data_IF_934478696155
#
_entry.id   IF_934478696155
#
_cell.length_a   1.000
_cell.length_b   1.000
_cell.length_c   1.000
_cell.angle_alpha   90.00
_cell.angle_beta   90.00
_cell.angle_gamma   90.00
#
_symmetry.space_group_name_H-M   'P 1'
#
loop_
_entity.id
_entity.type
_entity.pdbx_description
1 polymer ?
#
# COMPACT_ATOMS: atom_id res chain seq x y z
N UNK A 1 -7.42 -34.85 3.14
CA UNK A 1 -6.69 -33.97 4.27
C UNK A 1 -6.88 -32.62 4.68
N UNK A 2 -7.65 -32.20 5.80
CA UNK A 2 -7.56 -30.78 5.63
C UNK A 2 -6.39 -29.94 6.01
N UNK A 3 -6.55 -29.05 5.41
CA UNK A 3 -5.55 -28.03 5.56
C UNK A 3 -5.86 -26.80 5.73
N UNK A 4 -5.66 -26.48 7.40
CA UNK A 4 -6.27 -24.93 7.88
C UNK A 4 -4.72 -24.68 7.87
N UNK A 5 -5.40 -23.35 7.24
CA UNK A 5 -4.08 -22.39 6.70
C UNK A 5 -3.83 -21.68 8.36
N UNK A 6 -3.15 -22.08 9.28
CA UNK A 6 -3.16 -20.73 10.17
C UNK A 6 -1.40 -19.91 9.75
N UNK A 7 -2.43 -18.71 9.58
CA UNK A 7 -1.60 -17.48 9.04
C UNK A 7 -1.09 -16.71 9.99
N UNK A 8 -0.06 -16.32 10.28
CA UNK A 8 0.32 -14.73 10.74
C UNK A 8 -0.04 -14.31 11.92
N UNK A 9 -1.28 -15.17 12.98
CA UNK A 9 -1.10 -14.54 14.29
C UNK A 9 -0.02 -13.65 15.40
N UNK A 10 1.23 -14.69 15.32
CA UNK A 10 2.04 -14.47 16.00
C UNK A 10 2.86 -12.72 16.24
N UNK A 11 2.61 -12.55 15.19
CA UNK A 11 3.26 -10.65 15.30
C UNK A 11 3.15 -9.76 15.91
N UNK A 12 2.18 -10.04 16.58
CA UNK A 12 1.19 -9.26 17.15
C UNK A 12 1.01 -9.46 18.83
N UNK A 13 1.21 -10.33 19.65
CA UNK A 13 1.11 -11.20 20.95
C UNK A 13 2.40 -11.25 21.67
N UNK A 14 3.24 -10.23 21.91
CA UNK A 14 4.01 -10.27 22.58
C UNK A 14 3.87 -8.52 23.72
N UNK A 15 3.11 -8.98 24.37
CA UNK A 15 2.83 -8.07 25.39
C UNK A 15 2.89 -8.99 26.82
N UNK A 16 3.68 -9.85 27.29
CA UNK A 16 3.08 -10.69 28.58
C UNK A 16 2.57 -10.02 29.68
N UNK A 17 1.84 -9.14 29.62
CA UNK A 17 1.25 -8.51 31.21
C UNK A 17 -0.01 -7.75 30.93
N UNK A 18 -1.20 -8.79 30.96
CA UNK A 18 -2.43 -7.96 31.63
C UNK A 18 -3.51 -9.50 31.11
N UNK A 19 -4.30 -10.49 31.88
CA UNK A 19 -4.97 -11.19 31.76
C UNK A 19 -6.40 -9.66 31.37
N UNK A 20 -7.17 -9.94 30.22
CA UNK A 20 -8.15 -9.46 30.01
C UNK A 20 -8.88 -10.22 29.27
N UNK A 21 -10.36 -10.78 29.29
CA UNK A 21 -10.84 -11.26 28.89
C UNK A 21 -10.88 -10.60 27.05
N UNK A 22 -9.99 -11.42 26.05
CA UNK A 22 -10.06 -11.17 24.60
C UNK A 22 -11.86 -10.83 23.90
N UNK A 23 -12.24 -9.60 23.84
CA UNK A 23 -13.33 -9.23 23.29
C UNK A 23 -13.25 -9.88 21.53
N UNK A 24 -14.24 -10.70 21.29
CA UNK A 24 -14.21 -11.51 19.72
C UNK A 24 -14.44 -10.56 18.89
N UNK A 25 -15.07 -9.22 19.44
CA UNK A 25 -15.47 -7.95 18.11
C UNK A 25 -14.17 -7.79 17.40
N UNK A 26 -12.94 -8.22 17.89
CA UNK A 26 -11.99 -7.73 17.55
C UNK A 26 -11.73 -8.15 15.80
N UNK A 27 -11.94 -9.43 16.49
CA UNK A 27 -11.12 -10.79 15.47
C UNK A 27 -12.56 -11.13 14.46
N UNK A 28 -13.59 -10.30 14.98
CA UNK A 28 -14.97 -10.47 13.79
C UNK A 28 -14.89 -9.22 12.81
N UNK A 29 -14.13 -7.96 13.13
CA UNK A 29 -13.92 -6.96 12.49
C UNK A 29 -13.30 -7.08 11.42
N UNK A 30 -11.72 -7.78 11.64
CA UNK A 30 -10.78 -8.16 10.82
C UNK A 30 -10.93 -8.76 10.02
N UNK A 31 -12.07 -10.02 9.98
CA UNK A 31 -12.35 -11.14 9.22
C UNK A 31 -13.67 -10.53 8.23
N UNK A 32 -13.89 -9.36 8.29
CA UNK A 32 -15.12 -9.06 7.66
C UNK A 32 -14.51 -8.29 6.90
N UNK A 33 -13.13 -7.54 7.22
CA UNK A 33 -11.98 -6.60 6.54
C UNK A 33 -11.83 -7.35 4.87
N UNK A 34 -11.13 -8.42 5.73
CA UNK A 34 -10.72 -9.14 4.63
C UNK A 34 -11.23 -9.65 3.85
N UNK A 35 -12.35 -10.45 3.94
CA UNK A 35 -13.60 -10.55 3.37
C UNK A 35 -13.93 -10.34 1.94
N UNK A 36 -13.93 -8.55 2.29
CA UNK A 36 -14.60 -7.28 1.41
C UNK A 36 -13.36 -7.06 1.15
N UNK A 37 -12.05 -7.25 1.18
CA UNK A 37 -10.88 -7.07 0.41
C UNK A 37 -10.45 -8.21 -0.76
N UNK A 38 -10.38 -9.08 -0.31
CA UNK A 38 -10.56 -10.16 -1.44
C UNK A 38 -11.61 -10.30 -2.35
N UNK A 39 -12.74 -9.23 -2.42
CA UNK A 39 -13.59 -9.74 -3.08
C UNK A 39 -13.71 -8.40 -4.22
N UNK A 40 -12.88 -7.20 -3.78
CA UNK A 40 -12.82 -6.43 -4.55
C UNK A 40 -12.44 -6.49 -5.91
N UNK A 41 -13.30 -5.84 -7.02
CA UNK A 41 -13.48 -6.89 -8.70
C UNK A 41 -11.80 -5.95 -9.25
N UNK A 42 -11.16 -6.41 -9.15
CA UNK A 42 -9.28 -6.35 -9.77
C UNK A 42 -8.74 -7.79 -10.49
N UNK A 43 -7.98 -7.49 -10.97
CA UNK A 43 -6.83 -8.59 -11.42
C UNK A 43 -6.34 -9.03 -10.07
N UNK A 44 -5.96 -10.29 -9.67
CA UNK A 44 -5.13 -10.62 -7.94
C UNK A 44 -4.26 -10.16 -8.12
N UNK A 45 -3.03 -9.80 -8.76
CA UNK A 45 -2.19 -9.04 -8.63
C UNK A 45 -1.93 -7.95 -8.20
N UNK A 46 -3.27 -7.06 -8.67
CA UNK A 46 -3.45 -5.66 -7.93
C UNK A 46 -3.56 -6.08 -6.65
N UNK A 47 -4.71 -6.97 -6.39
CA UNK A 47 -4.96 -7.55 -5.18
C UNK A 47 -3.96 -7.58 -4.05
N UNK A 48 -2.73 -8.90 -4.66
CA UNK A 48 -1.65 -9.13 -3.95
C UNK A 48 -0.56 -7.76 -3.78
N UNK A 49 -0.69 -7.12 -4.51
CA UNK A 49 0.30 -5.31 -4.35
C UNK A 49 -0.29 -4.62 -3.62
N UNK A 50 -1.45 -4.65 -3.19
CA UNK A 50 -2.28 -3.70 -2.07
C UNK A 50 -2.05 -4.25 -0.93
N UNK A 51 -2.02 -5.62 -0.91
CA UNK A 51 -2.23 -6.49 0.59
C UNK A 51 -0.54 -6.36 0.74
N UNK A 52 0.29 -6.41 0.10
CA UNK A 52 1.64 -6.62 0.31
C UNK A 52 2.45 -4.88 1.15
N UNK A 53 1.64 -3.96 -0.02
CA UNK A 53 1.56 -2.26 0.60
C UNK A 53 1.20 -1.85 1.92
N UNK A 54 -0.32 -2.78 1.93
CA UNK A 54 -0.82 -2.42 3.84
C UNK A 54 -0.12 -3.07 5.49
N UNK A 55 0.76 -4.43 4.03
CA UNK A 55 1.77 -4.58 5.11
C UNK A 55 2.84 -4.25 5.16
N UNK A 56 3.41 -2.96 4.71
CA UNK A 56 4.85 -2.50 4.46
C UNK A 56 5.66 -3.35 4.13
N UNK A 57 5.77 -4.27 3.19
CA UNK A 57 6.47 -5.34 2.47
C UNK A 57 7.03 -5.11 1.48
N UNK A 58 6.58 -3.66 0.56
CA UNK A 58 6.95 -3.07 -0.61
C UNK A 58 8.46 -2.53 -0.30
N UNK A 59 9.17 -2.80 -0.93
CA UNK A 59 10.65 -2.09 -1.18
C UNK A 59 10.67 -0.69 -1.76
N UNK A 60 9.67 0.25 -0.91
CA UNK A 60 9.65 1.71 -1.02
C UNK A 60 11.29 1.71 -0.76
N UNK A 61 12.29 3.06 -1.46
CA UNK A 61 13.90 3.12 -1.45
C UNK A 61 13.92 3.45 0.65
N UNK A 62 13.02 3.73 1.04
CA UNK A 62 12.96 4.44 2.76
C UNK A 62 13.24 2.94 3.24
N UNK A 63 12.92 1.58 2.74
CA UNK A 63 12.62 0.44 3.29
C UNK A 63 14.17 -0.09 2.64
N UNK A 64 14.85 0.39 1.62
CA UNK A 64 16.37 -0.18 0.93
C UNK A 64 17.69 0.57 1.23
N UNK A 65 17.12 1.90 1.79
CA UNK A 65 17.66 2.35 2.70
C UNK A 65 18.17 1.91 4.29
N UNK A 66 17.51 1.30 5.06
CA UNK A 66 17.27 0.28 5.94
C UNK A 66 18.29 -0.82 5.92
N UNK A 67 18.75 -1.01 5.27
CA UNK A 67 19.91 -2.01 4.70
C UNK A 67 21.40 -1.24 4.22
N UNK A 68 21.40 -0.13 4.40
CA UNK A 68 22.42 0.63 4.38
C UNK A 68 23.17 0.89 3.23
N UNK A 69 22.29 0.68 2.07
CA UNK A 69 22.81 1.25 0.59
C UNK A 69 22.64 2.85 0.05
N UNK A 70 23.42 3.53 0.93
CA UNK A 70 23.67 5.28 0.69
C UNK A 70 23.42 5.88 -0.86
N UNK A 71 21.80 5.66 -1.02
CA UNK A 71 21.53 5.88 -2.77
C UNK A 71 20.33 7.21 -2.22
N UNK A 72 20.39 7.90 -2.93
CA UNK A 72 19.10 9.52 -2.67
C UNK A 72 17.91 8.43 -2.92
N UNK A 73 17.35 8.89 -1.42
CA UNK A 73 16.12 8.53 -0.55
C UNK A 73 15.04 9.02 -1.17
N UNK A 74 15.00 10.61 -1.80
CA UNK A 74 13.93 11.27 -2.54
C UNK A 74 13.17 10.33 -3.49
N UNK A 75 11.83 10.68 -3.59
CA UNK A 75 10.64 9.84 -4.43
C UNK A 75 11.47 10.10 -6.05
N UNK A 76 11.38 9.25 -6.79
CA UNK A 76 11.41 8.85 -8.21
C UNK A 76 10.66 10.19 -9.48
N UNK A 77 9.40 10.44 -8.37
CA UNK A 77 8.64 10.82 -9.09
C UNK A 77 8.93 12.95 -8.97
N UNK A 78 8.65 13.07 -7.69
CA UNK A 78 8.97 14.57 -8.15
C UNK A 78 10.61 14.91 -7.18
N UNK A 79 11.21 14.13 -6.83
CA UNK A 79 12.79 14.37 -6.55
C UNK A 79 12.85 15.37 -5.54
N UNK A 80 11.90 15.17 -4.22
CA UNK A 80 11.70 16.84 -3.47
C UNK A 80 11.88 15.96 -2.10
N UNK A 81 10.92 15.01 -1.97
CA UNK A 81 10.66 14.64 -0.48
C UNK A 81 11.06 13.07 -0.52
N UNK A 82 11.63 12.72 0.63
CA UNK A 82 11.93 11.07 1.00
C UNK A 82 10.77 10.21 0.25
N UNK A 83 11.18 9.62 0.15
CA UNK A 83 10.38 8.62 -0.40
C UNK A 83 9.57 7.37 0.45
N UNK A 84 8.32 8.08 1.08
CA UNK A 84 7.62 6.70 1.34
C UNK A 84 6.03 6.43 1.08
N UNK A 85 5.47 5.32 1.29
CA UNK A 85 4.26 5.17 1.25
C UNK A 85 3.20 6.25 0.84
N UNK A 86 3.26 6.86 2.02
CA UNK A 86 2.37 8.20 2.18
C UNK A 86 3.00 9.31 0.99
N UNK A 87 3.76 9.49 0.91
CA UNK A 87 4.23 10.41 0.31
C UNK A 87 4.56 9.97 -1.35
N UNK A 88 4.59 8.30 -1.67
CA UNK A 88 4.61 7.66 -3.17
C UNK A 88 2.81 7.75 -3.60
N UNK A 89 1.96 7.69 -2.89
CA UNK A 89 0.40 7.52 -3.30
C UNK A 89 -0.31 8.47 -3.08
N UNK A 90 0.04 9.60 -2.00
CA UNK A 90 -0.80 10.30 -1.68
C UNK A 90 -0.37 11.99 -1.44
N UNK A 91 1.27 11.86 -0.93
CA UNK A 91 1.09 13.68 -1.05
C UNK A 91 2.15 13.86 -2.00
N UNK A 92 2.67 13.41 -2.99
CA UNK A 92 3.63 13.40 -4.39
C UNK A 92 2.55 14.22 -4.89
N UNK A 93 3.22 15.59 -4.96
CA UNK A 93 2.89 17.46 -6.03
C UNK A 93 2.20 16.48 -7.66
N UNK A 94 2.31 15.51 -7.94
CA UNK A 94 2.59 14.68 -9.25
C UNK A 94 1.45 13.69 -9.40
N UNK A 95 1.32 13.04 -8.33
CA UNK A 95 0.24 12.13 -7.85
C UNK A 95 -1.08 12.64 -7.38
N UNK A 96 -0.79 13.63 -6.41
CA UNK A 96 -2.23 14.14 -6.14
C UNK A 96 -2.74 15.10 -7.29
N UNK A 97 -1.74 16.04 -8.44
CA UNK A 97 -2.32 16.48 -9.37
C UNK A 97 -3.68 14.97 -9.99
N UNK A 98 -2.30 14.04 -10.65
CA UNK A 98 -3.02 12.51 -10.62
C UNK A 98 -4.40 12.07 -10.30
N UNK A 99 -4.33 12.02 -9.13
CA UNK A 99 -5.61 11.87 -8.05
C UNK A 99 -6.98 13.28 -8.68
N UNK A 100 -6.74 14.23 -8.21
CA UNK A 100 -7.15 15.47 -9.24
C UNK A 100 -7.55 15.21 -10.93
N UNK A 101 -7.03 14.92 -11.50
CA UNK A 101 -7.66 14.55 -13.02
C UNK A 101 -8.06 13.36 -13.66
N UNK A 102 -7.66 12.12 -12.22
CA UNK A 102 -9.18 10.94 -12.75
C UNK A 102 -10.21 11.12 -12.65
N UNK A 103 -10.89 9.68 -12.80
CA UNK A 103 -12.29 9.70 -12.62
C UNK A 103 -12.48 9.24 -10.89
N UNK A 104 -11.62 9.10 -9.96
CA UNK A 104 -11.73 9.00 -8.52
C UNK A 104 -12.17 9.97 -7.78
N UNK A 105 -13.05 10.20 -6.66
CA UNK A 105 -13.15 11.35 -5.55
C UNK A 105 -12.16 11.76 -5.41
N UNK A 106 -12.02 13.25 -5.29
CA UNK A 106 -11.00 13.87 -4.48
C UNK A 106 -10.96 13.15 -2.98
N UNK A 107 -12.12 12.93 -2.57
CA UNK A 107 -12.32 12.26 -0.87
C UNK A 107 -11.24 11.13 -0.86
N UNK A 108 -11.00 10.79 -2.08
CA UNK A 108 -9.65 9.87 -1.79
C UNK A 108 -8.38 9.84 -1.06
N UNK A 109 -8.31 11.13 -0.93
CA UNK A 109 -7.24 12.44 -0.50
C UNK A 109 -7.44 12.31 0.91
N UNK A 110 -8.63 12.63 1.52
CA UNK A 110 -9.07 13.59 2.55
C UNK A 110 -9.14 12.38 4.11
N UNK A 111 -8.40 11.59 3.78
CA UNK A 111 -8.60 10.38 5.43
C UNK A 111 -7.78 10.71 6.27
N UNK A 112 -8.19 11.24 7.19
CA UNK A 112 -7.56 11.75 8.52
C UNK A 112 -6.72 10.68 9.19
N UNK A 113 -6.20 9.68 8.20
CA UNK A 113 -4.90 8.49 8.82
C UNK A 113 -3.64 8.26 8.10
N UNK A 114 -2.81 8.79 8.60
CA UNK A 114 -1.35 8.11 8.14
C UNK A 114 -1.18 6.60 7.99
N UNK A 115 -1.93 5.75 8.35
CA UNK A 115 -1.54 4.36 7.95
C UNK A 115 -2.38 3.48 6.86
N UNK A 116 -1.74 2.76 6.21
CA UNK A 116 -2.03 1.89 4.83
C UNK A 116 -3.28 1.13 5.75
N UNK A 117 -3.53 0.58 6.41
CA UNK A 117 -4.68 -0.56 7.18
C UNK A 117 -5.74 0.66 7.01
N UNK A 118 -5.67 1.33 8.23
CA UNK A 118 -6.95 2.58 8.31
C UNK A 118 -7.01 3.70 7.07
N UNK A 119 -6.17 3.90 5.91
CA UNK A 119 -7.04 4.78 4.20
C UNK A 119 -7.47 3.53 3.79
N UNK A 120 -7.64 2.05 4.04
CA UNK A 120 -7.69 1.07 3.37
C UNK A 120 -9.24 0.76 4.12
N UNK A 121 -9.63 1.06 5.37
CA UNK A 121 -10.50 0.89 6.05
C UNK A 121 -11.23 1.85 5.65
N UNK A 122 -10.93 2.93 5.66
CA UNK A 122 -11.44 4.42 5.34
C UNK A 122 -12.12 4.30 4.14
N UNK A 123 -11.65 3.77 2.48
CA UNK A 123 -11.94 3.52 1.34
C UNK A 123 -12.94 2.49 1.33
N UNK A 124 -12.91 1.76 1.88
CA UNK A 124 -14.21 0.35 2.12
C UNK A 124 -15.34 0.86 3.24
N UNK A 125 -14.99 2.52 3.78
CA UNK A 125 -16.56 2.84 4.59
C UNK A 125 -16.84 3.99 3.50
N UNK A 126 -16.42 4.67 2.57
CA UNK A 126 -16.91 5.32 1.79
C UNK A 126 -17.05 5.14 0.54
N UNK A 127 -16.65 4.44 -0.08
CA UNK A 127 -16.58 4.13 -1.57
C UNK A 127 -17.06 2.62 -1.71
N UNK A 128 -17.86 2.69 -3.13
CA UNK A 128 -18.68 1.29 -3.44
C UNK A 128 -17.34 0.46 -3.85
N UNK A 129 -17.63 -0.62 -4.46
CA UNK A 129 -16.74 -2.09 -5.07
C UNK A 129 -15.97 -1.28 -5.71
N UNK A 130 -16.96 -0.91 -7.05
CA UNK A 130 -16.29 -0.34 -8.04
C UNK A 130 -15.26 0.95 -7.75
N UNK A 131 -15.54 2.01 -7.08
CA UNK A 131 -14.75 2.77 -6.82
C UNK A 131 -13.66 2.20 -6.27
N UNK A 132 -13.54 1.39 -5.14
CA UNK A 132 -12.87 0.81 -4.70
C UNK A 132 -11.64 -0.15 -5.33
N UNK A 133 -12.26 -0.38 -6.63
CA UNK A 133 -11.49 -0.95 -7.51
C UNK A 133 -10.69 -0.51 -8.11
N UNK A 134 -10.91 1.23 -8.77
CA UNK A 134 -10.60 1.99 -10.05
C UNK A 134 -9.48 2.56 -8.92
N UNK A 135 -9.54 2.87 -7.39
CA UNK A 135 -8.73 3.32 -6.59
C UNK A 135 -7.28 2.76 -6.38
N UNK A 136 -7.70 0.97 -6.23
CA UNK A 136 -6.57 -0.22 -6.16
C UNK A 136 -5.65 -0.16 -7.61
N UNK A 137 -6.69 -0.17 -8.92
CA UNK A 137 -6.00 0.00 -10.28
C UNK A 137 -5.06 1.12 -9.88
N UNK A 138 -5.49 2.61 -9.87
CA UNK A 138 -4.90 3.71 -10.14
C UNK A 138 -3.61 3.53 -9.19
N UNK A 139 -3.38 3.00 -7.87
CA UNK A 139 -2.10 2.30 -6.95
C UNK A 139 -1.41 2.13 -7.71
N UNK A 140 -2.03 0.78 -7.76
CA UNK A 140 -0.56 -0.01 -8.84
C UNK A 140 0.13 0.52 -9.77
N UNK A 141 -0.75 1.24 -11.03
CA UNK A 141 -0.75 2.12 -12.17
C UNK A 141 0.81 2.84 -11.91
N UNK A 142 0.40 3.70 -10.48
CA UNK A 142 1.56 4.55 -9.52
C UNK A 142 2.71 4.15 -9.59
N UNK A 143 2.48 2.73 -8.72
CA UNK A 143 3.98 1.91 -8.20
C UNK A 143 4.32 1.23 -9.36
N UNK A 144 3.39 0.85 -10.69
CA UNK A 144 4.21 0.24 -11.82
C UNK A 144 5.19 1.03 -12.50
N UNK A 145 4.54 2.09 -12.84
CA UNK A 145 5.61 3.45 -13.27
C UNK A 145 6.75 3.87 -12.88
N UNK A 146 6.45 4.07 -11.68
CA UNK A 146 7.56 4.22 -10.50
C UNK A 146 8.46 3.01 -10.75
N UNK A 147 8.20 2.27 -10.81
CA UNK A 147 9.43 0.72 -11.02
C UNK A 147 10.34 0.79 -12.46
N UNK A 148 9.13 1.02 -12.95
CA UNK A 148 9.60 1.41 -14.61
C UNK A 148 10.98 2.59 -14.81
N UNK A 149 10.49 3.55 -14.29
CA UNK A 149 11.56 4.52 -14.11
C UNK A 149 12.62 4.12 -13.50
N UNK A 150 12.24 3.28 -12.30
CA UNK A 150 13.73 2.67 -11.53
C UNK A 150 14.54 1.69 -12.35
N UNK A 151 13.75 1.02 -13.01
CA UNK A 151 14.36 0.28 -14.08
C UNK A 151 15.08 0.90 -15.07
N UNK A 152 14.60 1.82 -16.13
CA UNK A 152 15.40 2.79 -17.04
C UNK A 152 16.64 3.27 -15.86
N UNK A 153 16.77 4.14 -15.10
CA UNK A 153 17.65 4.60 -14.55
C UNK A 153 18.73 3.90 -14.20
N UNK A 154 18.57 2.36 -13.74
CA UNK A 154 19.67 1.37 -13.45
C UNK A 154 20.31 0.56 -14.48
N UNK A 155 19.39 0.42 -15.68
CA UNK A 155 20.36 -0.13 -16.84
C UNK A 155 21.10 0.77 -17.32
N UNK A 156 22.56 0.12 -17.14
CA UNK A 156 23.85 1.30 -17.43
C UNK A 156 23.68 1.40 -19.42
N UNK A 157 23.79 3.03 -19.37
CA UNK A 157 23.80 3.22 -20.84
C UNK A 157 24.63 2.53 -22.08
N UNK A 158 24.22 2.00 -23.31
CA UNK A 158 24.89 1.02 -23.95
C UNK A 158 26.20 1.46 -24.27
N UNK A 159 27.02 1.13 -23.33
CA UNK A 159 28.86 2.06 -24.27
C UNK A 159 28.74 1.39 -25.49
N UNK A 160 28.83 2.83 -26.46
CA UNK A 160 29.31 2.62 -28.01
C UNK A 160 30.95 1.90 -27.98
N UNK A 161 30.80 0.36 -28.39
CA UNK A 161 31.91 -0.15 -28.61
C UNK A 161 32.59 0.59 -29.67
#
# INVERSE_FOLDING_TARGET
>A
GRYSVRSGYHLFKQDPSQDRPSSSAGGDQLHIFWKKFWRVPVAPNILIFVWRSISNILSLKSELNRRHLNTDNRCVICNSQVESWRHLFMECEFIVALWRMSSVPNSVLNAPTTTPFLLLDYWFHHFDPVMTAEIFTTLWAIWHARNEFLHQDIRPAPTKS
#
